data_IF_264576165938
#
_entry.id   IF_264576165938
#
_cell.length_a   1.000
_cell.length_b   1.000
_cell.length_c   1.000
_cell.angle_alpha   90.00
_cell.angle_beta   90.00
_cell.angle_gamma   90.00
#
_symmetry.space_group_name_H-M   'P 1'
#
loop_
_entity.id
_entity.type
_entity.pdbx_description
1 polymer ?
#
# COMPACT_ATOMS: atom_id res chain seq x y z
N UNK A 1 5.07 0.38 19.06
CA UNK A 1 5.36 -0.03 18.35
C UNK A 1 3.93 -0.88 17.74
N UNK A 2 3.03 -1.31 18.69
CA UNK A 2 1.66 -1.61 17.96
C UNK A 2 0.76 -0.35 16.84
N UNK A 3 1.69 0.99 16.95
CA UNK A 3 0.89 1.55 16.45
C UNK A 3 0.54 2.07 14.87
N UNK A 4 2.36 1.12 14.36
CA UNK A 4 2.47 1.17 13.10
C UNK A 4 2.92 -0.30 12.37
N UNK A 5 1.85 -1.20 13.03
CA UNK A 5 2.10 -2.74 13.27
C UNK A 5 1.97 -2.73 11.29
N UNK A 6 0.00 -2.70 11.40
CA UNK A 6 -0.47 -2.89 9.84
C UNK A 6 -0.01 -2.06 8.46
N UNK A 7 0.84 -1.50 8.81
CA UNK A 7 1.59 -0.27 8.07
C UNK A 7 2.53 -1.18 7.23
N UNK A 8 3.61 -1.55 8.36
CA UNK A 8 4.81 -2.45 8.07
C UNK A 8 4.05 -3.56 7.44
N UNK A 9 3.75 -4.01 7.86
CA UNK A 9 2.91 -5.36 6.97
C UNK A 9 2.58 -5.33 6.01
N UNK A 10 1.95 -4.39 5.75
CA UNK A 10 1.69 -3.98 3.95
C UNK A 10 3.09 -3.32 2.91
N UNK A 11 4.04 -2.44 4.00
CA UNK A 11 4.87 -2.42 3.13
C UNK A 11 5.62 -3.52 2.85
N UNK A 12 6.29 -4.64 3.95
CA UNK A 12 6.48 -6.32 3.77
C UNK A 12 6.06 -6.16 2.77
N UNK A 13 4.76 -7.01 2.80
CA UNK A 13 4.33 -7.48 1.36
C UNK A 13 4.38 -6.86 -0.17
N UNK A 14 4.30 -5.59 0.12
CA UNK A 14 5.15 -4.59 -1.16
C UNK A 14 6.54 -4.80 -1.79
N UNK A 15 7.46 -4.97 -0.60
CA UNK A 15 8.76 -5.15 -1.22
C UNK A 15 9.45 -6.59 -1.03
N UNK A 16 7.99 -7.65 -0.73
CA UNK A 16 8.42 -8.77 -1.06
C UNK A 16 7.94 -8.97 -2.38
N UNK A 17 6.64 -8.71 -2.88
CA UNK A 17 6.35 -8.51 -4.38
C UNK A 17 7.59 -8.04 -5.29
N UNK A 18 8.09 -6.53 -5.22
CA UNK A 18 8.74 -6.05 -5.41
C UNK A 18 10.26 -6.89 -5.64
N UNK A 19 10.73 -7.36 -4.78
CA UNK A 19 12.27 -7.86 -4.52
C UNK A 19 12.50 -9.56 -5.25
N UNK A 20 11.34 -10.30 -4.86
CA UNK A 20 11.12 -11.38 -5.47
C UNK A 20 10.55 -11.38 -7.04
N UNK A 21 10.38 -10.31 -7.80
CA UNK A 21 9.78 -9.86 -9.12
C UNK A 21 11.17 -10.26 -9.81
N UNK A 22 11.07 -11.23 -10.88
CA UNK A 22 12.49 -11.44 -11.74
C UNK A 22 12.27 -11.00 -12.61
N UNK A 23 11.01 -10.08 -13.15
CA UNK A 23 11.59 -9.33 -14.37
C UNK A 23 11.66 -8.15 -14.49
N UNK A 24 11.76 -7.88 -13.10
CA UNK A 24 12.01 -6.13 -12.75
C UNK A 24 13.72 -5.90 -12.71
N UNK A 25 14.51 -5.18 -13.03
CA UNK A 25 15.74 -5.10 -13.21
C UNK A 25 16.38 -4.57 -11.51
N UNK A 26 17.40 -4.62 -11.33
CA UNK A 26 17.90 -4.17 -9.80
C UNK A 26 17.42 -2.46 -9.41
N UNK A 27 18.15 -1.81 -10.67
CA UNK A 27 17.87 -0.56 -10.78
C UNK A 27 16.23 -0.10 -10.27
N UNK A 28 15.19 -0.80 -11.13
CA UNK A 28 13.80 -0.44 -11.26
C UNK A 28 13.14 -1.15 -9.58
N UNK A 29 14.03 -2.06 -8.90
CA UNK A 29 13.18 -2.61 -7.77
C UNK A 29 13.94 -1.17 -6.74
N UNK A 30 15.01 -0.88 -6.48
CA UNK A 30 16.06 0.40 -5.92
C UNK A 30 14.72 0.93 -5.97
N UNK A 31 14.50 2.18 -7.07
CA UNK A 31 13.93 3.22 -7.16
C UNK A 31 12.07 3.15 -6.30
N UNK A 32 11.73 1.89 -6.84
CA UNK A 32 9.98 1.49 -6.23
C UNK A 32 10.37 1.71 -4.91
N UNK A 33 11.69 0.93 -3.54
CA UNK A 33 11.61 0.76 -2.56
C UNK A 33 11.83 2.25 -1.76
N UNK A 34 13.03 3.19 -2.64
CA UNK A 34 13.14 4.81 -2.02
C UNK A 34 11.86 5.36 -2.55
N UNK A 35 11.08 5.30 -3.36
CA UNK A 35 9.76 5.54 -3.34
C UNK A 35 8.90 5.45 -2.05
N UNK A 36 8.54 4.12 -1.74
CA UNK A 36 8.21 3.36 -0.79
C UNK A 36 8.82 3.82 0.82
N UNK A 37 9.75 4.09 0.77
CA UNK A 37 10.51 4.41 2.30
C UNK A 37 10.43 6.02 2.28
N UNK A 38 10.57 6.98 1.30
CA UNK A 38 10.23 8.27 1.61
C UNK A 38 8.57 8.64 1.63
N UNK A 39 7.38 7.08 1.24
CA UNK A 39 5.91 7.75 1.64
C UNK A 39 6.17 7.20 2.99
N UNK A 40 6.58 6.33 3.47
CA UNK A 40 6.94 5.94 4.96
C UNK A 40 7.67 7.01 6.02
N UNK A 41 8.63 7.16 5.72
CA UNK A 41 8.92 8.56 6.21
C UNK A 41 7.66 9.78 6.29
N UNK A 42 7.63 9.94 5.57
CA UNK A 42 5.93 11.43 5.38
C UNK A 42 4.66 10.57 6.42
N UNK A 43 4.38 9.29 6.14
CA UNK A 43 3.17 8.98 6.63
C UNK A 43 3.48 9.10 8.34
N UNK A 44 4.92 8.44 8.99
CA UNK A 44 4.96 8.80 10.28
C UNK A 44 4.99 9.73 10.49
N UNK A 45 6.07 10.18 9.84
CA UNK A 45 6.31 12.43 10.52
C UNK A 45 4.87 12.88 10.77
N UNK A 46 4.05 12.67 9.60
CA UNK A 46 2.66 13.78 9.66
C UNK A 46 1.79 13.11 10.60
N UNK A 47 1.60 11.63 10.60
CA UNK A 47 0.74 10.87 11.21
C UNK A 47 1.16 11.82 13.18
N UNK A 48 2.36 11.51 13.40
CA UNK A 48 2.99 11.71 14.86
C UNK A 48 2.58 13.56 14.99
N UNK A 49 2.87 14.35 13.89
CA UNK A 49 2.78 15.57 14.54
C UNK A 49 1.08 15.66 14.65
N UNK A 50 0.53 15.17 13.63
CA UNK A 50 -1.18 15.26 14.11
C UNK A 50 -1.49 14.93 15.69
N UNK A 51 -1.41 13.58 16.14
CA UNK A 51 -1.04 12.95 17.40
C UNK A 51 -0.60 13.69 18.18
N UNK A 52 0.47 14.84 17.84
CA UNK A 52 1.05 14.86 19.18
C UNK A 52 0.16 16.69 19.59
N UNK A 53 -0.32 17.18 18.26
CA UNK A 53 -0.85 18.29 17.90
C UNK A 53 -2.29 18.06 19.30
N UNK A 54 -3.32 17.07 18.93
CA UNK A 54 -4.53 16.61 20.17
C UNK A 54 -4.30 15.83 21.06
N UNK A 55 -3.20 15.33 21.61
CA UNK A 55 -2.99 14.74 22.55
C UNK A 55 -3.42 14.54 23.92
N UNK A 56 -3.49 16.36 24.38
CA UNK A 56 -4.18 16.05 25.63
C UNK A 56 -5.36 16.71 25.66
N UNK A 57 -6.06 16.71 23.98
CA UNK A 57 -7.06 17.49 23.65
C UNK A 57 -8.52 16.16 24.23
N UNK A 58 -8.80 16.16 25.04
CA UNK A 58 -10.39 15.35 25.27
C UNK A 58 -11.60 15.71 25.76
N UNK A 59 -12.38 15.69 24.49
CA UNK A 59 -12.67 14.37 23.70
C UNK A 59 -11.98 15.10 22.44
N UNK A 60 -11.31 13.89 21.59
CA UNK A 60 -10.54 14.20 20.62
C UNK A 60 -11.45 15.08 19.36
N UNK A 61 -11.14 15.94 18.98
CA UNK A 61 -12.10 17.01 18.39
C UNK A 61 -12.08 16.63 16.88
N UNK A 62 -13.53 17.34 16.28
CA UNK A 62 -13.60 16.89 15.03
C UNK A 62 -12.52 16.94 13.43
N UNK A 63 -11.91 18.45 14.11
CA UNK A 63 -10.59 18.92 13.78
C UNK A 63 -9.44 17.66 13.54
N UNK A 64 -9.05 17.01 14.24
CA UNK A 64 -8.31 15.92 14.31
C UNK A 64 -8.65 15.01 13.14
N UNK A 65 -10.02 14.61 13.14
CA UNK A 65 -10.51 13.30 12.21
C UNK A 65 -10.24 13.83 11.29
N UNK A 66 -10.60 14.70 10.71
CA UNK A 66 -10.82 15.57 9.41
C UNK A 66 -9.54 15.55 8.88
N UNK A 67 -8.29 15.88 9.63
CA UNK A 67 -7.31 16.15 9.28
C UNK A 67 -6.64 14.62 9.04
N UNK A 68 -6.37 13.55 10.20
CA UNK A 68 -6.17 12.43 10.07
C UNK A 68 -6.88 11.65 8.89
N UNK A 69 -8.08 11.67 8.47
CA UNK A 69 -8.43 10.80 7.66
C UNK A 69 -8.49 11.17 6.04
N UNK A 70 -8.14 12.48 6.17
CA UNK A 70 -8.00 12.89 4.79
C UNK A 70 -6.38 12.74 4.60
N UNK A 71 -5.51 12.48 5.14
CA UNK A 71 -3.87 12.64 5.33
C UNK A 71 -3.49 11.16 4.81
N UNK A 72 -4.89 10.03 5.73
CA UNK A 72 -4.69 8.80 5.87
C UNK A 72 -5.39 8.18 4.05
N UNK A 73 -6.20 8.90 4.13
CA UNK A 73 -6.47 8.32 2.65
C UNK A 73 -5.67 9.06 1.04
N UNK A 74 -5.18 10.44 1.05
CA UNK A 74 -3.88 10.36 0.45
C UNK A 74 -2.79 9.31 0.63
N UNK A 75 -2.25 9.06 2.19
CA UNK A 75 -1.51 7.77 1.96
C UNK A 75 -1.67 6.64 1.72
N UNK A 76 -3.13 6.09 1.78
CA UNK A 76 -3.35 5.28 1.01
C UNK A 76 -3.25 5.30 -0.53
N UNK A 77 -3.67 6.20 -1.17
CA UNK A 77 -3.31 6.59 -2.60
C UNK A 77 -2.50 6.32 -3.12
N UNK A 78 -1.21 6.51 -2.47
CA UNK A 78 0.12 7.00 -2.11
C UNK A 78 0.96 5.45 -2.29
N UNK A 79 0.26 4.85 -1.52
CA UNK A 79 0.71 3.28 -1.00
C UNK A 79 0.35 2.72 -2.44
N UNK A 80 -1.09 2.75 -2.59
CA UNK A 80 -1.65 1.53 -3.42
C UNK A 80 -2.06 1.77 -4.98
N UNK A 81 -1.93 3.03 -5.27
CA UNK A 81 -2.21 3.41 -6.50
C UNK A 81 -0.44 3.15 -7.09
N UNK A 82 0.51 3.12 -7.03
CA UNK A 82 1.87 2.69 -7.53
C UNK A 82 2.03 1.11 -7.44
N UNK A 83 0.87 0.68 -6.68
CA UNK A 83 1.05 -0.76 -6.24
C UNK A 83 0.77 -1.49 -7.37
N UNK A 84 -0.89 -0.88 -7.77
CA UNK A 84 -1.76 -1.58 -8.96
C UNK A 84 -0.75 -1.15 -9.99
N UNK A 85 0.11 -0.06 -10.45
CA UNK A 85 0.86 0.08 -11.70
C UNK A 85 2.04 -1.49 -11.38
N UNK A 86 2.24 -1.49 -10.37
CA UNK A 86 3.25 -2.49 -10.39
C UNK A 86 2.68 -4.33 -10.67
N UNK A 87 1.58 -4.64 -9.62
CA UNK A 87 0.86 -5.88 -10.04
C UNK A 87 0.22 -6.31 -11.34
N UNK A 88 0.14 -4.77 -12.34
CA UNK A 88 -0.46 -4.82 -13.50
C UNK A 88 0.93 -5.12 -14.55
N UNK A 89 2.25 -4.43 -14.27
CA UNK A 89 3.61 -4.84 -14.62
C UNK A 89 3.46 -6.56 -14.84
N UNK A 90 3.19 -6.92 -13.51
CA UNK A 90 3.83 -7.94 -13.37
C UNK A 90 3.00 -9.18 -13.95
N UNK A 91 1.80 -9.09 -14.07
CA UNK A 91 0.57 -9.88 -14.82
C UNK A 91 0.62 -9.40 -16.24
N UNK A 92 1.05 -8.49 -16.73
CA UNK A 92 1.26 -8.45 -18.17
C UNK A 92 2.72 -9.21 -18.73
N UNK A 93 3.56 -9.06 -18.03
CA UNK A 93 5.16 -10.12 -18.12
C UNK A 93 4.70 -11.12 -18.05
N UNK A 94 3.87 -11.77 -17.52
CA UNK A 94 3.54 -13.03 -16.79
C UNK A 94 2.66 -13.64 -18.24
N UNK A 95 1.72 -12.69 -18.30
CA UNK A 95 0.89 -13.04 -19.62
C UNK A 95 1.13 -13.15 -21.17
N UNK A 96 2.47 -12.34 -21.29
CA UNK A 96 3.32 -12.50 -22.60
C UNK A 96 4.13 -13.53 -22.47
N UNK A 97 4.78 -14.01 -21.61
CA UNK A 97 5.49 -15.10 -21.63
C UNK A 97 5.01 -16.33 -21.36
N UNK A 98 3.44 -16.57 -20.98
CA UNK A 98 3.08 -17.91 -21.32
C UNK A 98 2.63 -18.63 -22.14
N UNK A 99 3.55 -19.67 -22.35
CA UNK A 99 3.68 -20.18 -23.71
C UNK A 99 1.92 -20.90 -24.41
N UNK A 100 1.67 -21.49 -23.34
CA UNK A 100 0.05 -22.09 -23.61
C UNK A 100 -1.06 -21.09 -23.54
N UNK A 101 -2.26 -21.87 -24.32
CA UNK A 101 -3.61 -20.88 -23.88
C UNK A 101 -4.01 -21.50 -22.46
N UNK A 102 -3.93 -22.19 -22.01
CA UNK A 102 -4.18 -22.97 -20.76
C UNK A 102 -3.66 -22.01 -19.46
N UNK A 103 -2.05 -21.61 -19.63
CA UNK A 103 -1.53 -21.05 -18.87
C UNK A 103 -2.04 -18.99 -19.23
N UNK A 104 -2.09 -18.25 -19.99
CA UNK A 104 -2.66 -17.67 -20.61
C UNK A 104 -4.22 -17.42 -19.38
N UNK A 105 -4.84 -18.38 -19.84
CA UNK A 105 -6.59 -17.94 -19.23
C UNK A 105 -6.38 -18.54 -17.30
N UNK A 106 -5.36 -19.22 -16.82
CA UNK A 106 -5.00 -19.46 -15.16
C UNK A 106 -4.53 -18.05 -14.63
N UNK A 107 -3.44 -17.31 -15.32
CA UNK A 107 -3.18 -16.28 -15.12
C UNK A 107 -4.56 -14.98 -15.15
N UNK A 108 -5.10 -15.03 -16.18
CA UNK A 108 -6.00 -13.84 -16.04
C UNK A 108 -7.02 -14.27 -14.91
N UNK A 109 -7.33 -15.81 -14.31
CA UNK A 109 -8.30 -15.89 -13.58
C UNK A 109 -7.38 -15.36 -12.68
N UNK A 110 -6.48 -16.05 -11.66
CA UNK A 110 -5.87 -15.40 -10.99
C UNK A 110 -5.43 -14.04 -10.55
N UNK A 111 -6.09 -12.65 -11.32
CA UNK A 111 -6.29 -11.41 -11.15
C UNK A 111 -7.23 -11.32 -10.55
N UNK A 112 -8.18 -12.45 -10.02
CA UNK A 112 -9.48 -11.90 -9.73
C UNK A 112 -8.95 -12.32 -7.84
N UNK A 113 -8.74 -13.24 -7.09
CA UNK A 113 -8.40 -13.28 -5.95
C UNK A 113 -7.10 -12.01 -5.89
N UNK A 114 -6.16 -11.85 -6.58
CA UNK A 114 -5.36 -10.75 -6.31
C UNK A 114 -5.99 -9.18 -6.25
N UNK A 115 -7.00 -9.18 -7.09
CA UNK A 115 -7.72 -7.58 -6.81
C UNK A 115 -8.41 -7.97 -5.29
N UNK A 116 -9.05 -8.83 -5.15
CA UNK A 116 -9.76 -9.29 -3.89
C UNK A 116 -8.84 -9.23 -2.65
N UNK A 117 -7.45 -9.44 -3.03
CA UNK A 117 -6.31 -9.05 -1.74
C UNK A 117 -6.04 -7.94 -1.77
N UNK A 118 -5.89 -6.80 -2.84
CA UNK A 118 -5.88 -5.36 -3.15
C UNK A 118 -6.70 -4.69 -2.44
N UNK A 119 -7.72 -4.96 -2.45
CA UNK A 119 -9.27 -4.17 -1.94
C UNK A 119 -9.25 -3.90 -0.46
N UNK A 120 -9.12 -5.45 -0.07
CA UNK A 120 -8.49 -5.88 1.34
C UNK A 120 -7.90 -5.21 2.07
N UNK A 121 -6.52 -5.31 1.19
CA UNK A 121 -5.34 -4.43 2.13
C UNK A 121 -5.67 -2.73 2.37
N UNK A 122 -6.44 -2.27 1.08
CA UNK A 122 -6.47 -1.37 0.79
C UNK A 122 -6.81 -0.28 1.93
N UNK A 123 -8.41 -1.27 2.14
CA UNK A 123 -9.39 -0.89 3.05
C UNK A 123 -9.20 -1.31 4.53
N UNK A 124 -8.67 -2.34 4.79
CA UNK A 124 -8.11 -2.40 6.10
C UNK A 124 -6.72 -1.09 6.28
N UNK A 125 -6.24 -1.12 6.00
CA UNK A 125 -4.84 0.16 5.77
C UNK A 125 -5.71 1.43 6.31
N UNK A 126 -6.82 1.90 5.03
CA UNK A 126 -7.69 3.14 5.48
C UNK A 126 -8.55 3.47 6.86
N UNK A 127 -9.01 1.84 7.17
CA UNK A 127 -9.94 1.37 8.25
C UNK A 127 -9.42 1.78 9.24
N UNK A 128 -7.76 1.18 9.60
CA UNK A 128 -7.38 0.89 10.87
C UNK A 128 -6.84 2.31 11.09
N UNK A 129 -6.15 2.95 10.08
CA UNK A 129 -5.40 4.72 9.96
C UNK A 129 -6.15 5.75 10.41
N UNK A 130 -7.96 5.54 9.49
CA UNK A 130 -8.22 6.82 9.19
C UNK A 130 -9.77 6.64 9.76
N UNK A 131 -10.21 6.13 10.44
CA UNK A 131 -11.61 5.58 10.56
C UNK A 131 -11.78 6.53 12.01
N UNK A 132 -12.88 7.11 12.02
CA UNK A 132 -13.71 8.03 13.56
C UNK A 132 -14.37 6.94 14.04
N UNK A 133 -13.88 6.57 15.23
CA UNK A 133 -14.65 5.62 15.97
C UNK A 133 -16.21 6.68 16.66
#
# INVERSE_FOLDING_TARGET
MAQYTGFVITLGFIFIIVIFNKYMFWWGKSVIITYYLVVSYFFITVKNRIDEKYEDILPVPEEYWDQNTGWVGTITNYLFLPLIGIIVFIYFRWFTKARTKKGKVLILLSVIPATVVYVLFSFLFSFVYGYRP
#
